data_IF_156044193167
#
_entry.id   IF_156044193167
#
_cell.length_a   1.000
_cell.length_b   1.000
_cell.length_c   1.000
_cell.angle_alpha   90.00
_cell.angle_beta   90.00
_cell.angle_gamma   90.00
#
_symmetry.space_group_name_H-M   'P 1'
#
loop_
_entity.id
_entity.type
_entity.pdbx_description
1 polymer ?
#
# COMPACT_ATOMS: atom_id res chain seq x y z
N UNK A 1 -0.67 19.08 -7.00
CA UNK A 1 -0.20 17.56 -8.18
C UNK A 1 -0.79 16.90 -8.58
N UNK A 2 -1.09 16.78 -9.82
CA UNK A 2 -2.16 15.73 -10.39
C UNK A 2 -1.40 14.56 -10.45
N UNK A 3 -2.51 13.29 -9.05
CA UNK A 3 -1.45 11.81 -9.35
C UNK A 3 -2.57 11.39 -10.42
N UNK A 4 -2.18 10.33 -11.37
CA UNK A 4 -2.78 9.90 -12.61
C UNK A 4 -2.23 8.52 -12.82
N UNK A 5 -3.03 7.57 -12.50
CA UNK A 5 -2.92 6.04 -13.38
C UNK A 5 -2.17 6.03 -14.47
N UNK A 6 -0.54 5.53 -14.53
CA UNK A 6 -0.23 5.84 -15.48
C UNK A 6 0.13 4.45 -15.93
N UNK A 7 -1.12 3.77 -16.62
CA UNK A 7 -1.31 2.48 -17.38
C UNK A 7 -0.38 2.05 -18.34
N UNK A 8 1.03 2.75 -18.35
CA UNK A 8 2.44 1.64 -18.92
C UNK A 8 3.72 2.06 -18.03
N UNK A 9 3.38 2.56 -16.67
CA UNK A 9 4.56 2.84 -16.14
C UNK A 9 4.60 1.88 -14.76
N UNK A 10 5.30 0.53 -15.00
CA UNK A 10 5.50 -0.01 -14.05
C UNK A 10 5.80 0.65 -12.21
N UNK A 11 6.68 1.71 -12.17
CA UNK A 11 7.09 2.41 -11.25
C UNK A 11 7.17 3.63 -11.56
N UNK A 12 6.22 4.43 -10.95
CA UNK A 12 6.03 6.13 -11.09
C UNK A 12 6.83 6.76 -9.57
N UNK A 13 7.34 8.38 -9.98
CA UNK A 13 7.85 8.86 -8.87
C UNK A 13 7.22 10.55 -8.53
N UNK A 14 6.83 10.70 -7.35
CA UNK A 14 6.42 11.69 -7.75
C UNK A 14 7.08 13.11 -6.58
N UNK A 15 8.15 13.96 -6.61
CA UNK A 15 8.07 14.43 -5.85
C UNK A 15 7.52 15.16 -5.01
N UNK A 16 7.79 15.70 -3.60
CA UNK A 16 7.21 16.43 -2.29
C UNK A 16 7.89 16.55 -1.11
N UNK A 17 6.93 16.55 0.13
CA UNK A 17 7.98 16.67 1.06
C UNK A 17 8.56 15.56 1.18
N UNK A 18 7.84 14.33 1.18
CA UNK A 18 8.28 13.00 0.80
C UNK A 18 8.22 12.49 0.01
N UNK A 19 9.42 11.87 -0.79
CA UNK A 19 8.47 11.49 -1.98
C UNK A 19 7.96 10.22 -1.92
N UNK A 20 6.70 9.89 -3.38
CA UNK A 20 6.05 9.04 -3.21
C UNK A 20 6.41 7.93 -4.51
N UNK A 21 6.08 6.63 -4.36
CA UNK A 21 6.94 6.16 -5.41
C UNK A 21 5.52 4.80 -5.51
N UNK A 22 4.97 4.49 -6.90
CA UNK A 22 3.90 4.16 -7.08
C UNK A 22 4.10 2.74 -7.97
N UNK A 23 4.16 1.75 -7.53
CA UNK A 23 3.72 0.14 -8.00
C UNK A 23 2.89 -0.08 -8.68
N UNK A 24 2.33 -0.11 -9.87
CA UNK A 24 1.21 -0.89 -10.39
C UNK A 24 1.84 -2.68 -11.23
N UNK A 25 1.36 -3.81 -10.45
CA UNK A 25 2.09 -4.75 -10.44
C UNK A 25 0.95 -5.84 -11.18
N UNK A 26 -0.33 -5.44 -11.87
CA UNK A 26 -1.08 -5.86 -12.28
C UNK A 26 -1.04 -6.94 -13.57
N UNK A 27 0.35 -6.15 -14.46
CA UNK A 27 0.44 -6.94 -15.35
C UNK A 27 1.56 -7.93 -15.56
N UNK A 28 2.25 -7.89 -14.28
CA UNK A 28 3.10 -9.39 -14.05
C UNK A 28 2.79 -9.78 -13.62
N UNK A 29 2.85 -11.27 -14.49
CA UNK A 29 2.18 -12.63 -14.06
C UNK A 29 3.47 -13.69 -13.30
N UNK A 30 4.92 -13.12 -13.54
CA UNK A 30 5.92 -14.04 -12.58
C UNK A 30 6.58 -13.01 -11.46
N UNK A 31 6.27 -13.44 -10.32
CA UNK A 31 6.54 -12.99 -9.25
C UNK A 31 8.90 -12.73 -9.06
N UNK A 32 9.14 -12.98 -9.53
CA UNK A 32 10.35 -13.37 -10.22
C UNK A 32 10.75 -11.66 -11.14
N UNK A 33 9.89 -11.18 -11.32
CA UNK A 33 9.83 -9.55 -12.25
C UNK A 33 9.61 -8.95 -11.24
N UNK A 34 8.86 -8.81 -10.52
CA UNK A 34 8.33 -8.33 -9.10
C UNK A 34 9.85 -7.79 -8.50
N UNK A 35 10.69 -8.88 -8.02
CA UNK A 35 12.05 -8.48 -7.48
C UNK A 35 12.79 -7.97 -8.27
N UNK A 36 12.92 -7.54 -9.45
CA UNK A 36 13.90 -6.85 -10.50
C UNK A 36 13.40 -5.37 -10.15
N UNK A 37 11.86 -5.04 -9.35
CA UNK A 37 11.56 -3.64 -9.26
C UNK A 37 12.60 -3.07 -7.86
N UNK A 38 13.51 -4.22 -7.52
CA UNK A 38 13.94 -3.53 -5.69
C UNK A 38 13.17 -2.59 -4.83
N UNK A 39 11.95 -3.18 -5.05
CA UNK A 39 10.63 -2.86 -4.17
C UNK A 39 11.08 -2.10 -2.75
N UNK A 40 12.21 -2.76 -1.93
CA UNK A 40 12.61 -2.57 -0.88
C UNK A 40 13.54 -1.41 -0.51
N UNK A 41 14.42 -1.65 -1.32
CA UNK A 41 15.18 -0.13 -1.79
C UNK A 41 14.59 0.97 -1.98
N UNK A 42 13.33 1.10 -2.95
CA UNK A 42 12.74 1.97 -3.23
C UNK A 42 12.21 2.71 -1.91
N UNK A 43 11.66 2.12 -1.04
CA UNK A 43 10.85 1.88 0.49
C UNK A 43 11.92 2.72 0.90
N UNK A 44 12.70 2.30 1.10
CA UNK A 44 13.98 3.21 1.70
C UNK A 44 14.20 4.79 1.82
N UNK A 45 13.55 5.21 0.61
CA UNK A 45 13.94 6.51 0.08
C UNK A 45 12.64 7.72 -0.07
N UNK A 46 11.59 7.17 0.47
CA UNK A 46 10.31 7.48 0.19
C UNK A 46 9.26 6.61 0.76
N UNK A 47 7.80 7.14 0.53
CA UNK A 47 6.51 6.10 0.51
C UNK A 47 6.50 5.10 -0.74
N UNK A 48 6.29 4.34 -0.19
CA UNK A 48 5.91 3.57 -1.44
C UNK A 48 4.17 2.76 -1.51
N UNK A 49 3.97 3.23 -2.25
CA UNK A 49 2.01 2.78 -2.99
C UNK A 49 2.57 1.77 -3.72
N UNK A 50 2.24 0.42 -3.65
CA UNK A 50 1.57 -1.07 -4.51
C UNK A 50 0.27 -1.40 -4.71
N UNK A 51 0.28 -1.59 -5.87
CA UNK A 51 -1.33 -1.61 -6.50
C UNK A 51 -0.84 -3.50 -6.88
N UNK A 52 -2.12 -4.01 -6.95
CA UNK A 52 -1.96 -5.64 -6.77
C UNK A 52 -0.96 -6.11 -6.56
N UNK A 53 -0.45 -5.81 -5.11
CA UNK A 53 0.78 -6.42 -4.26
C UNK A 53 0.23 -7.84 -4.57
N UNK A 54 -0.91 -8.70 -4.30
CA UNK A 54 -0.69 -9.89 -4.65
C UNK A 54 0.03 -10.86 -5.63
N UNK A 55 0.58 -9.47 -6.42
CA UNK A 55 1.18 -10.67 -7.20
C UNK A 55 2.75 -10.66 -7.27
N UNK A 56 3.22 -9.72 -6.44
CA UNK A 56 4.50 -9.71 -5.72
C UNK A 56 5.24 -11.25 -5.07
N UNK A 57 4.16 -12.08 -4.84
CA UNK A 57 4.07 -13.03 -4.14
C UNK A 57 4.30 -12.81 -2.67
N UNK A 58 4.26 -13.90 -1.66
CA UNK A 58 5.16 -13.91 0.27
C UNK A 58 6.63 -13.23 0.26
N UNK A 59 6.84 -12.97 -0.66
CA UNK A 59 8.59 -12.67 0.02
C UNK A 59 8.92 -11.56 -1.04
N UNK A 60 8.53 -10.26 -1.87
CA UNK A 60 9.10 -8.95 -2.90
C UNK A 60 8.26 -7.92 -2.02
N UNK A 61 7.46 -8.08 -1.49
CA UNK A 61 7.54 -6.78 -0.45
C UNK A 61 7.95 -6.77 0.79
N UNK A 62 8.03 -4.96 1.26
CA UNK A 62 8.84 -5.01 2.64
C UNK A 62 8.41 -5.37 3.67
N UNK A 63 8.72 -5.50 4.67
CA UNK A 63 8.81 -6.55 5.48
C UNK A 63 7.80 -5.59 6.69
N UNK A 64 8.26 -4.53 6.82
CA UNK A 64 6.93 -3.51 7.30
C UNK A 64 6.09 -2.56 6.55
N UNK A 65 4.22 -3.11 6.41
CA UNK A 65 4.01 -2.18 5.51
C UNK A 65 2.62 -1.99 6.35
N UNK A 66 1.55 -1.15 5.47
CA UNK A 66 0.36 -1.05 5.54
C UNK A 66 -0.61 -2.01 4.52
N UNK A 67 -1.85 -2.81 4.70
CA UNK A 67 -1.95 -3.74 3.90
C UNK A 67 -3.97 -2.92 3.72
N UNK A 68 -3.62 -2.08 2.52
CA UNK A 68 -4.98 -1.35 2.25
C UNK A 68 -5.77 -2.83 1.42
N UNK A 69 -7.04 -2.46 2.14
CA UNK A 69 -8.09 -3.44 0.86
C UNK A 69 -9.58 -2.82 1.22
N UNK A 70 -10.03 -3.07 -0.83
CA UNK A 70 -11.07 -2.32 -0.75
C UNK A 70 -12.87 -2.99 -1.12
N UNK A 71 -13.44 -3.10 0.07
CA UNK A 71 -14.81 -3.87 -0.78
C UNK A 71 -15.50 -3.21 -1.18
N UNK A 72 -16.10 -3.91 -2.26
CA UNK A 72 -17.29 -3.08 -2.80
C UNK A 72 -18.42 -3.24 -2.24
N UNK A 73 -19.17 -2.46 -1.36
CA UNK A 73 -20.39 -2.48 -1.01
C UNK A 73 -21.93 -1.86 -1.22
N UNK A 74 -21.71 -1.41 -2.84
CA UNK A 74 -22.45 -0.89 -3.72
C UNK A 74 -21.77 0.01 -4.82
N UNK A 75 -23.12 0.37 -5.44
CA UNK A 75 -22.61 0.93 -6.96
C UNK A 75 -21.15 2.30 -6.45
N UNK A 76 -21.54 3.21 -5.52
CA UNK A 76 -21.04 4.12 -5.35
C UNK A 76 -20.25 4.17 -3.61
N UNK A 77 -20.14 2.90 -3.40
CA UNK A 77 -19.87 3.05 -2.03
C UNK A 77 -18.60 1.46 -1.88
N UNK A 78 -17.65 1.79 -1.10
CA UNK A 78 -16.62 0.87 -0.75
C UNK A 78 -16.38 0.84 0.63
N UNK A 79 -15.89 -0.42 1.52
CA UNK A 79 -15.24 -0.14 2.40
C UNK A 79 -14.01 -0.07 2.16
N UNK A 80 -13.08 0.45 3.06
CA UNK A 80 -11.47 0.62 3.53
C UNK A 80 -11.10 0.02 4.72
N UNK A 81 -10.39 -1.27 4.59
CA UNK A 81 -9.78 -2.11 5.74
C UNK A 81 -8.12 -1.90 5.57
N UNK A 82 -7.90 -1.63 7.08
CA UNK A 82 -6.17 -0.91 6.90
C UNK A 82 -5.79 -1.94 8.21
N UNK A 83 -4.57 -2.97 7.58
CA UNK A 83 -4.55 -3.88 8.51
C UNK A 83 -2.50 -3.50 8.32
N UNK A 84 -1.69 -3.82 9.65
CA UNK A 84 -0.51 -3.55 9.65
C UNK A 84 0.54 -4.57 9.52
N UNK A 85 1.43 -4.95 8.97
CA UNK A 85 2.55 -5.75 9.02
C UNK A 85 4.03 -4.91 9.44
N UNK A 86 4.35 -5.52 10.94
CA UNK A 86 5.36 -4.71 11.60
C UNK A 86 5.31 -3.70 12.63
N UNK A 87 5.82 -3.13 13.77
CA UNK A 87 5.92 -2.61 14.87
C UNK A 87 5.54 -1.29 14.16
N UNK A 88 6.36 -0.55 13.01
CA UNK A 88 6.15 0.65 12.89
C UNK A 88 4.70 0.79 12.12
N UNK A 89 4.32 -0.23 11.28
CA UNK A 89 2.85 -0.08 10.99
C UNK A 89 1.83 -0.16 12.03
N UNK A 90 2.00 -0.70 12.67
CA UNK A 90 1.16 -0.78 13.76
C UNK A 90 0.81 0.64 14.81
N UNK A 91 2.41 1.28 14.99
CA UNK A 91 2.35 2.26 15.36
C UNK A 91 1.45 3.43 14.58
N UNK A 92 1.70 3.27 13.21
CA UNK A 92 0.78 4.53 11.99
C UNK A 92 -0.49 3.72 12.45
N UNK A 93 -0.97 2.50 12.57
CA UNK A 93 -2.66 2.58 12.66
C UNK A 93 -3.09 3.05 13.43
N UNK A 94 -2.38 3.16 14.71
CA UNK A 94 -3.04 3.77 16.16
C UNK A 94 -2.94 5.16 16.42
N UNK A 95 -2.15 5.54 15.77
CA UNK A 95 -1.74 6.95 15.89
C UNK A 95 -3.24 7.47 14.68
N UNK A 96 -3.32 7.05 13.34
CA UNK A 96 -4.35 7.34 12.66
C UNK A 96 -5.75 7.09 13.44
N UNK A 97 -6.24 6.20 14.27
CA UNK A 97 -7.59 5.96 14.91
C UNK A 97 -7.30 6.62 16.01
N UNK A 98 -6.67 7.08 16.71
CA UNK A 98 -7.01 8.23 17.31
C UNK A 98 -6.61 9.19 17.25
N UNK A 99 -6.62 9.98 15.55
CA UNK A 99 -6.87 10.81 15.30
C UNK A 99 -8.02 11.21 14.96
N UNK A 100 -9.10 9.78 14.67
CA UNK A 100 -10.08 10.15 13.74
C UNK A 100 -11.43 9.61 14.43
N UNK A 101 -12.05 10.78 14.79
CA UNK A 101 -13.43 10.30 15.03
C UNK A 101 -14.73 10.91 14.23
N UNK A 102 -15.52 10.12 13.60
CA UNK A 102 -16.38 10.26 13.11
C UNK A 102 -16.55 10.25 11.24
N UNK A 103 -15.81 9.45 10.83
CA UNK A 103 -17.21 8.91 9.78
C UNK A 103 -16.08 7.25 9.20
N UNK A 104 -17.62 6.82 8.72
CA UNK A 104 -17.73 5.72 8.72
C UNK A 104 -17.15 4.37 7.89
N UNK A 105 -15.89 4.33 8.67
CA UNK A 105 -15.28 2.91 8.03
C UNK A 105 -14.20 2.75 9.60
N UNK A 106 -14.49 1.15 9.36
CA UNK A 106 -14.39 0.77 10.83
C UNK A 106 -12.85 0.01 9.98
N UNK A 107 -11.89 0.60 11.42
CA UNK A 107 -10.59 0.40 11.31
C UNK A 107 -10.49 -0.81 11.96
N UNK A 108 -9.93 -2.23 11.56
CA UNK A 108 -9.90 -3.44 12.32
C UNK A 108 -8.23 -3.71 12.16
N UNK A 109 -8.20 -3.31 13.77
CA UNK A 109 -6.17 -3.93 13.80
C UNK A 109 -6.66 -5.40 14.45
N UNK A 110 -6.45 -6.34 13.25
CA UNK A 110 -5.69 -7.74 13.50
C UNK A 110 -4.06 -7.92 14.24
N UNK A 111 -3.71 -7.79 14.62
CA UNK A 111 -1.86 -8.07 14.93
C UNK A 111 -1.84 -9.89 15.07
N UNK A 112 -0.79 -9.85 14.09
CA UNK A 112 -0.67 -11.62 13.84
C UNK A 112 0.44 -11.53 14.83
N UNK A 113 0.62 -13.06 15.72
CA UNK A 113 1.51 -12.91 16.50
C UNK A 113 2.72 -13.47 15.77
#
# INVERSE_FOLDING_TARGET
SSVSSKSFVLLGEYPGRVKLYHADLYRLEDPDQVAQLALDEISSDGVLVVEWPERAGDRVLPEEHLRVDFEVTGENSRTLSVSAEGQRAQEMVKAMSDGGAQDSSRVVAEGGS
#
